data_IF_413217644040
#
_entry.id   IF_413217644040
#
_cell.length_a   1.000
_cell.length_b   1.000
_cell.length_c   1.000
_cell.angle_alpha   90.00
_cell.angle_beta   90.00
_cell.angle_gamma   90.00
#
_symmetry.space_group_name_H-M   'P 1'
#
loop_
_entity.id
_entity.type
_entity.pdbx_description
1 polymer ?
#
# COMPACT_ATOMS: atom_id res chain seq x y z
N UNK A 1 91.24 -53.25 -0.99
CA UNK A 1 91.15 -53.42 -2.13
C UNK A 1 89.76 -53.68 -2.37
N UNK A 2 89.27 -52.24 -3.33
CA UNK A 2 87.75 -52.26 -3.65
C UNK A 2 87.60 -52.94 -4.24
N UNK A 3 86.51 -53.69 -5.26
CA UNK A 3 85.64 -53.65 -6.56
C UNK A 3 84.55 -53.27 -6.29
N UNK A 4 84.27 -52.07 -6.33
CA UNK A 4 83.20 -51.44 -6.55
C UNK A 4 83.01 -51.01 -8.32
N UNK A 5 82.10 -52.01 -8.99
CA UNK A 5 81.96 -52.20 -9.83
C UNK A 5 80.24 -51.61 -10.03
N UNK A 6 80.38 -50.38 -10.75
CA UNK A 6 79.55 -49.33 -10.83
C UNK A 6 79.08 -49.99 -12.72
N UNK A 7 77.66 -50.06 -12.16
CA UNK A 7 76.77 -50.54 -12.82
C UNK A 7 77.08 -49.51 -14.31
N UNK A 8 77.46 -50.27 -15.20
CA UNK A 8 77.54 -49.21 -16.05
C UNK A 8 76.05 -49.00 -17.06
N UNK A 9 75.62 -48.10 -16.56
CA UNK A 9 74.17 -47.65 -17.53
C UNK A 9 73.94 -47.71 -19.17
N UNK A 10 73.57 -48.51 -19.75
CA UNK A 10 73.51 -48.54 -21.01
C UNK A 10 72.60 -48.19 -21.51
N UNK A 11 72.42 -46.78 -22.38
CA UNK A 11 71.37 -45.53 -23.09
C UNK A 11 72.10 -43.96 -22.94
N UNK A 12 71.12 -43.64 -23.71
CA UNK A 12 71.33 -42.10 -23.77
C UNK A 12 71.10 -41.81 -22.65
N UNK A 13 71.91 -40.63 -21.89
CA UNK A 13 71.09 -40.26 -20.73
C UNK A 13 69.70 -39.10 -20.98
N UNK A 14 69.69 -38.65 -22.30
CA UNK A 14 68.44 -38.41 -22.30
C UNK A 14 67.20 -39.01 -22.06
N UNK A 15 67.27 -40.57 -22.36
CA UNK A 15 66.34 -41.55 -22.42
C UNK A 15 65.79 -41.51 -20.87
N UNK A 16 66.95 -41.90 -20.17
CA UNK A 16 67.43 -42.00 -18.20
C UNK A 16 66.54 -40.57 -17.67
N UNK A 17 66.62 -39.71 -18.01
CA UNK A 17 66.43 -38.59 -17.32
C UNK A 17 64.70 -38.11 -17.76
N UNK A 18 64.24 -38.85 -19.05
CA UNK A 18 62.82 -38.77 -19.70
C UNK A 18 62.08 -39.95 -18.75
N UNK A 19 62.51 -40.91 -18.33
CA UNK A 19 62.57 -41.56 -17.48
C UNK A 19 62.00 -41.48 -16.23
N UNK A 20 63.09 -40.78 -15.44
CA UNK A 20 63.16 -40.14 -13.47
C UNK A 20 62.04 -39.25 -14.06
N UNK A 21 62.12 -38.36 -14.82
CA UNK A 21 60.63 -36.98 -15.13
C UNK A 21 59.90 -37.93 -15.16
N UNK A 22 59.14 -38.89 -15.79
CA UNK A 22 58.20 -39.67 -16.21
C UNK A 22 57.93 -40.33 -14.66
N UNK A 23 58.67 -40.62 -14.10
CA UNK A 23 58.62 -41.78 -12.87
C UNK A 23 58.43 -40.63 -11.36
N UNK A 24 58.94 -39.12 -11.73
CA UNK A 24 58.39 -38.48 -10.66
C UNK A 24 57.18 -37.62 -11.11
N UNK A 25 56.79 -37.75 -12.43
CA UNK A 25 55.44 -37.11 -12.06
C UNK A 25 54.21 -37.92 -12.04
N UNK A 26 54.60 -39.25 -12.46
CA UNK A 26 53.14 -40.32 -11.83
C UNK A 26 53.07 -40.21 -10.07
N UNK A 27 54.05 -39.83 -9.29
CA UNK A 27 54.37 -38.94 -7.95
C UNK A 27 52.80 -37.76 -7.94
N UNK A 28 52.83 -36.92 -9.16
CA UNK A 28 52.27 -35.72 -9.01
C UNK A 28 50.83 -36.12 -9.37
N UNK A 29 50.23 -37.65 -9.75
CA UNK A 29 48.79 -37.16 -9.76
C UNK A 29 48.24 -37.93 -8.29
N UNK A 30 47.72 -37.21 -7.83
CA UNK A 30 46.58 -37.00 -6.74
C UNK A 30 45.91 -38.64 -6.49
N UNK A 31 46.75 -39.47 -5.86
CA UNK A 31 45.73 -40.61 -6.01
C UNK A 31 44.42 -40.58 -5.74
N UNK A 32 43.14 -41.47 -6.56
CA UNK A 32 41.89 -41.94 -6.82
C UNK A 32 41.45 -41.28 -5.13
N UNK A 33 41.93 -41.78 -3.97
CA UNK A 33 41.10 -41.68 -2.33
C UNK A 33 41.53 -39.76 -1.82
N UNK A 34 42.77 -38.98 -2.95
CA UNK A 34 42.68 -37.81 -2.17
C UNK A 34 41.50 -37.23 -2.78
N UNK A 35 41.36 -37.15 -4.20
CA UNK A 35 40.17 -36.75 -5.11
C UNK A 35 38.87 -37.30 -4.65
N UNK A 36 38.13 -38.14 -3.71
CA UNK A 36 37.51 -38.27 -3.13
C UNK A 36 37.59 -37.59 -1.43
N UNK A 37 38.94 -37.64 -1.26
CA UNK A 37 38.57 -36.46 0.15
C UNK A 37 39.10 -35.43 0.11
N UNK A 38 39.64 -34.97 -0.88
CA UNK A 38 38.75 -33.07 -1.41
C UNK A 38 37.68 -33.17 -1.91
N UNK A 39 37.20 -33.78 -2.81
CA UNK A 39 35.64 -34.11 -3.07
C UNK A 39 34.46 -33.72 -1.78
N UNK A 40 34.80 -34.75 -0.71
CA UNK A 40 34.23 -35.06 0.31
C UNK A 40 34.24 -33.85 1.17
N UNK A 41 35.09 -32.93 0.85
CA UNK A 41 35.56 -31.65 2.12
C UNK A 41 34.83 -30.60 1.67
N UNK A 42 34.89 -30.58 0.12
CA UNK A 42 33.79 -29.72 -0.61
C UNK A 42 32.35 -29.84 -0.70
N UNK A 43 32.04 -31.29 -0.24
CA UNK A 43 30.32 -31.43 -0.42
C UNK A 43 30.16 -31.02 1.17
N UNK A 44 31.23 -31.54 2.07
CA UNK A 44 30.78 -31.24 3.51
C UNK A 44 30.76 -29.61 3.71
N UNK A 45 31.65 -28.80 3.13
CA UNK A 45 31.35 -27.82 3.28
C UNK A 45 30.59 -26.61 2.64
N UNK A 46 30.00 -26.78 1.44
CA UNK A 46 29.15 -26.54 0.98
C UNK A 46 27.38 -26.74 1.58
N UNK A 47 27.50 -28.38 2.33
CA UNK A 47 26.26 -28.70 3.42
C UNK A 47 26.73 -28.15 4.99
N UNK A 48 27.75 -27.96 4.90
CA UNK A 48 27.49 -26.61 6.25
C UNK A 48 26.99 -25.34 6.09
N UNK A 49 27.89 -24.52 5.01
CA UNK A 49 27.61 -23.64 4.45
C UNK A 49 25.41 -23.12 4.37
N UNK A 50 25.29 -24.30 3.51
CA UNK A 50 23.91 -24.18 3.72
C UNK A 50 23.27 -24.20 4.65
N UNK A 51 23.80 -25.19 5.18
CA UNK A 51 22.74 -25.12 7.00
C UNK A 51 22.39 -23.68 7.72
N UNK A 52 24.02 -23.60 7.88
CA UNK A 52 24.22 -22.22 8.54
C UNK A 52 23.77 -20.86 7.71
N UNK A 53 23.65 -20.85 6.67
CA UNK A 53 22.23 -19.75 5.71
C UNK A 53 21.08 -19.78 6.13
N UNK A 54 20.52 -21.13 6.47
CA UNK A 54 19.20 -21.51 6.28
C UNK A 54 18.74 -20.92 7.83
N UNK A 55 19.86 -21.45 8.87
CA UNK A 55 19.67 -20.82 10.54
C UNK A 55 19.51 -19.17 10.51
N UNK A 56 20.60 -18.60 9.92
CA UNK A 56 20.88 -17.63 9.57
C UNK A 56 19.01 -16.64 9.28
N UNK A 57 18.74 -17.57 7.79
CA UNK A 57 17.90 -17.28 7.28
C UNK A 57 16.31 -16.93 8.51
N UNK A 58 16.18 -17.93 9.27
CA UNK A 58 15.32 -18.45 9.72
C UNK A 58 15.04 -17.71 11.05
N UNK A 59 16.48 -17.31 11.78
CA UNK A 59 16.74 -16.17 12.85
C UNK A 59 16.20 -14.98 12.39
N UNK A 60 16.31 -14.29 11.21
CA UNK A 60 16.31 -13.20 10.90
C UNK A 60 14.52 -13.09 10.44
N UNK A 61 13.92 -14.27 10.22
CA UNK A 61 12.38 -13.82 9.88
C UNK A 61 11.85 -14.03 11.32
N UNK A 62 12.20 -14.70 12.53
CA UNK A 62 12.17 -14.92 13.64
C UNK A 62 11.90 -13.56 14.19
N UNK A 63 13.05 -12.82 14.01
CA UNK A 63 13.40 -11.40 14.86
C UNK A 63 12.46 -10.41 14.28
N UNK A 64 11.91 -10.55 12.56
CA UNK A 64 11.76 -9.81 11.89
C UNK A 64 10.24 -9.30 12.43
N UNK A 65 9.55 -11.06 12.40
CA UNK A 65 8.25 -11.11 13.16
C UNK A 65 8.11 -11.22 14.43
N UNK A 66 8.98 -11.12 15.05
CA UNK A 66 8.88 -9.96 16.59
C UNK A 66 8.69 -9.39 17.04
N UNK A 67 9.32 -8.13 16.04
CA UNK A 67 9.11 -7.20 15.84
C UNK A 67 7.41 -6.71 15.52
N UNK A 68 7.31 -7.03 14.19
CA UNK A 68 5.93 -6.94 13.50
C UNK A 68 5.00 -7.10 14.82
N UNK A 69 5.32 -8.52 15.59
CA UNK A 69 3.78 -8.34 16.60
C UNK A 69 3.82 -7.67 17.70
N UNK A 70 5.25 -6.89 18.37
CA UNK A 70 5.23 -5.81 18.64
C UNK A 70 4.53 -4.64 18.52
N UNK A 71 4.39 -4.12 17.12
CA UNK A 71 3.83 -3.20 16.03
C UNK A 71 2.51 -3.47 16.52
N UNK A 72 1.88 -4.70 16.24
CA UNK A 72 0.62 -5.10 16.00
C UNK A 72 -0.33 -5.18 17.74
N UNK A 73 0.38 -5.76 18.87
CA UNK A 73 -0.10 -5.19 20.42
C UNK A 73 -0.14 -4.05 20.41
N UNK A 74 0.32 -2.83 19.91
CA UNK A 74 0.80 -1.59 19.59
C UNK A 74 -0.54 -0.74 19.21
N UNK A 75 -0.10 -0.95 17.98
CA UNK A 75 -1.04 -0.13 16.85
C UNK A 75 -2.28 -0.67 16.84
N UNK A 76 -1.71 -2.49 16.31
CA UNK A 76 -2.91 -3.34 15.57
C UNK A 76 -4.28 -3.20 16.53
N UNK A 77 -3.31 -3.53 18.15
CA UNK A 77 -4.82 -3.36 18.93
C UNK A 77 -6.09 -2.25 18.54
N UNK A 78 -5.73 -0.76 18.74
CA UNK A 78 -6.61 0.03 18.41
C UNK A 78 -6.71 0.58 16.91
N UNK A 79 -5.71 0.15 15.48
CA UNK A 79 -6.17 0.17 14.15
C UNK A 79 -7.50 -0.63 13.88
N UNK A 80 -7.45 -2.12 13.89
CA UNK A 80 -8.28 -3.12 13.63
C UNK A 80 -9.40 -3.17 14.30
N UNK A 81 -10.24 -2.54 15.33
CA UNK A 81 -11.41 -2.05 16.03
C UNK A 81 -12.17 -0.97 15.19
N UNK A 82 -11.14 -0.18 14.42
CA UNK A 82 -11.45 1.57 13.72
C UNK A 82 -12.01 0.86 12.52
N UNK A 83 -10.66 0.11 12.08
CA UNK A 83 -10.51 -0.34 10.51
C UNK A 83 -11.83 -1.75 10.43
N UNK A 84 -12.23 -2.26 11.33
CA UNK A 84 -13.58 -3.34 11.26
C UNK A 84 -14.86 -2.63 10.98
N UNK A 85 -14.98 -1.06 11.68
CA UNK A 85 -16.26 -0.59 12.39
C UNK A 85 -16.49 0.63 10.62
N UNK A 86 -15.17 1.06 10.07
CA UNK A 86 -15.36 1.59 8.91
C UNK A 86 -15.67 0.88 7.89
N UNK A 87 -14.96 -0.39 7.54
CA UNK A 87 -15.18 -1.34 6.72
C UNK A 87 -16.90 -1.96 6.64
N UNK A 88 -17.22 -2.45 8.08
CA UNK A 88 -18.71 -2.56 8.20
C UNK A 88 -19.86 -1.43 7.97
N UNK A 89 -19.53 -0.12 8.07
CA UNK A 89 -20.24 0.51 7.77
C UNK A 89 -20.43 1.59 6.50
N UNK A 90 -19.19 1.08 5.50
CA UNK A 90 -18.87 1.21 4.13
C UNK A 90 -20.05 0.15 3.32
N UNK A 91 -20.13 -1.10 3.74
CA UNK A 91 -20.88 -2.13 3.28
C UNK A 91 -22.38 -1.61 3.48
N UNK A 92 -22.96 -1.46 5.11
CA UNK A 92 -24.13 -0.94 5.53
C UNK A 92 -24.51 0.02 4.74
N UNK A 93 -23.63 1.13 4.03
CA UNK A 93 -24.00 2.24 3.79
C UNK A 93 -24.24 1.95 2.24
N UNK A 94 -23.27 0.50 1.47
CA UNK A 94 -23.59 0.37 -0.18
C UNK A 94 -24.74 -0.33 -0.35
N UNK A 95 -25.25 -1.18 0.83
CA UNK A 95 -26.39 -2.37 0.53
C UNK A 95 -28.04 -1.47 0.38
N UNK A 96 -28.77 -2.36 -0.60
CA UNK A 96 -29.96 -2.12 -1.24
C UNK A 96 -31.13 -2.79 0.14
N UNK A 97 -32.05 -2.03 -0.25
CA UNK A 97 -32.44 -0.72 -0.71
C UNK A 97 -31.78 0.39 0.21
N UNK A 98 -31.27 1.80 -0.38
CA UNK A 98 -31.23 2.56 0.35
C UNK A 98 -31.92 3.28 0.93
N UNK A 99 -31.58 3.46 2.40
CA UNK A 99 -32.92 3.82 3.55
C UNK A 99 -33.13 4.71 3.72
N UNK A 100 -33.15 6.22 2.59
CA UNK A 100 -33.43 7.15 2.96
C UNK A 100 -32.52 8.45 2.88
N UNK A 101 -32.67 9.40 3.06
CA UNK A 101 -31.48 10.53 3.53
C UNK A 101 -32.43 11.09 5.20
N UNK A 102 -31.11 11.35 5.29
CA UNK A 102 -31.30 11.66 7.02
C UNK A 102 -30.41 12.60 7.04
N UNK A 103 -30.39 13.52 8.12
CA UNK A 103 -29.11 14.81 8.55
C UNK A 103 -29.83 14.65 10.27
N UNK A 104 -28.87 14.33 10.98
CA UNK A 104 -28.92 14.71 11.99
C UNK A 104 -28.92 15.70 12.89
N UNK A 105 -29.59 16.30 13.64
CA UNK A 105 -29.24 17.88 13.81
C UNK A 105 -28.13 18.60 14.55
N UNK A 106 -27.43 17.03 15.10
CA UNK A 106 -26.00 17.52 15.21
C UNK A 106 -24.84 17.70 14.41
N UNK A 107 -24.87 17.37 12.96
CA UNK A 107 -24.32 17.32 11.78
C UNK A 107 -24.37 19.32 11.46
N UNK A 108 -25.47 19.43 11.82
CA UNK A 108 -25.17 21.19 11.54
C UNK A 108 -24.55 21.96 12.84
N UNK A 109 -24.40 21.75 13.58
CA UNK A 109 -24.21 21.97 15.31
C UNK A 109 -22.30 21.89 14.93
N UNK A 110 -22.18 20.81 14.39
CA UNK A 110 -20.33 20.30 14.31
C UNK A 110 -19.73 20.78 13.40
N UNK A 111 -18.57 21.50 13.85
CA UNK A 111 -17.81 21.89 12.45
C UNK A 111 -16.90 21.07 11.61
N UNK A 112 -17.25 19.62 11.22
CA UNK A 112 -16.66 18.63 11.23
C UNK A 112 -16.10 18.76 9.65
N UNK A 113 -16.34 20.16 8.67
CA UNK A 113 -14.96 20.35 7.70
C UNK A 113 -13.78 21.11 8.05
N UNK A 114 -13.57 21.14 9.28
CA UNK A 114 -12.43 21.63 10.03
C UNK A 114 -12.14 20.35 10.75
N UNK A 115 -12.41 19.38 11.30
CA UNK A 115 -11.97 18.41 11.97
C UNK A 115 -10.91 17.50 11.25
N UNK A 116 -10.17 16.60 11.33
CA UNK A 116 -9.19 15.39 10.83
C UNK A 116 -10.55 14.17 10.79
N UNK A 117 -10.31 13.81 9.94
CA UNK A 117 -10.88 13.03 9.33
C UNK A 117 -10.65 11.97 8.30
N UNK A 118 -11.38 10.70 8.45
CA UNK A 118 -10.76 9.69 7.33
C UNK A 118 -11.69 9.64 6.10
N UNK A 119 -11.33 9.71 4.86
CA UNK A 119 -11.89 9.92 3.57
C UNK A 119 -12.18 8.71 2.82
N UNK A 120 -13.05 7.93 2.02
CA UNK A 120 -13.02 6.81 1.64
C UNK A 120 -14.27 7.49 0.40
N UNK A 121 -13.51 7.22 -1.17
CA UNK A 121 -14.50 7.14 -2.78
C UNK A 121 -14.10 5.71 -3.08
N UNK A 122 -15.56 5.37 -3.24
CA UNK A 122 -15.61 4.31 -4.15
C UNK A 122 -16.65 4.05 -4.88
N UNK A 123 -17.06 3.11 -6.16
CA UNK A 123 -18.24 2.75 -6.62
C UNK A 123 -18.79 1.64 -5.71
N UNK A 124 -20.03 2.12 -5.22
CA UNK A 124 -21.05 1.19 -4.85
C UNK A 124 -20.97 0.01 -5.23
N UNK A 125 -20.78 -0.09 -6.08
CA UNK A 125 -20.74 -2.08 -6.62
C UNK A 125 -19.36 -2.49 -6.49
N UNK A 126 -18.13 -1.87 -5.80
CA UNK A 126 -17.05 -2.42 -5.68
C UNK A 126 -17.60 -2.33 -4.17
N UNK A 127 -18.60 -1.89 -3.42
CA UNK A 127 -18.50 -2.25 -1.88
C UNK A 127 -19.49 -3.39 -1.44
N UNK A 128 -19.21 -4.57 -2.72
CA UNK A 128 -19.83 -5.51 -1.90
C UNK A 128 -19.21 -6.85 -0.73
N UNK A 129 -18.23 -7.09 -0.63
CA UNK A 129 -17.15 -7.63 0.59
C UNK A 129 -15.87 -7.13 0.90
N UNK A 130 -15.56 -7.07 2.11
CA UNK A 130 -14.25 -6.40 2.99
C UNK A 130 -12.94 -6.90 1.61
N UNK A 131 -13.23 -7.86 1.21
CA UNK A 131 -11.94 -8.15 0.30
C UNK A 131 -11.81 -7.17 -1.09
N UNK A 132 -12.95 -7.02 -1.75
CA UNK A 132 -13.48 -5.98 -3.10
C UNK A 132 -13.47 -5.13 -2.21
N UNK A 133 -13.29 -4.19 -1.28
CA UNK A 133 -13.62 -2.95 -0.50
C UNK A 133 -11.82 -2.55 -0.33
N UNK A 134 -11.34 -3.41 0.17
CA UNK A 134 -9.95 -3.49 0.54
C UNK A 134 -9.01 -3.01 -0.58
N UNK A 135 -9.00 -4.07 -2.09
CA UNK A 135 -8.95 -3.90 -2.81
C UNK A 135 -8.64 -2.49 -3.64
N UNK A 136 -10.17 -2.27 -4.08
CA UNK A 136 -10.44 -0.69 -4.77
C UNK A 136 -10.54 0.82 -3.93
N UNK A 137 -10.41 0.43 -2.27
CA UNK A 137 -10.03 1.22 -1.61
C UNK A 137 -8.73 1.51 -2.07
N UNK A 138 -7.48 1.09 -2.48
CA UNK A 138 -6.38 1.60 -3.11
C UNK A 138 -6.10 1.82 -4.37
N UNK A 139 -7.08 2.53 -4.85
CA UNK A 139 -7.22 3.25 -5.66
C UNK A 139 -8.70 4.82 -5.79
N UNK A 140 -8.26 4.60 -4.41
CA UNK A 140 -8.89 6.12 -3.62
C UNK A 140 -7.92 6.79 -3.94
N UNK A 141 -8.38 7.79 -4.32
CA UNK A 141 -7.83 9.58 -3.68
C UNK A 141 -8.36 10.41 -3.43
N UNK A 142 -7.68 11.50 -3.01
CA UNK A 142 -8.41 12.79 -2.44
C UNK A 142 -8.88 13.59 -4.20
N UNK A 143 -10.08 14.20 -4.05
CA UNK A 143 -10.37 14.60 -5.22
C UNK A 143 -10.99 16.08 -4.85
N UNK A 144 -12.00 16.89 -6.10
CA UNK A 144 -12.67 18.10 -5.75
C UNK A 144 -13.57 18.10 -5.07
N UNK A 145 -14.30 16.94 -4.13
CA UNK A 145 -15.28 16.75 -3.66
C UNK A 145 -14.66 17.29 -1.61
N UNK A 146 -13.60 16.52 -1.91
CA UNK A 146 -13.08 16.75 -0.33
C UNK A 146 -12.54 18.05 -0.85
N UNK A 147 -12.00 19.10 -1.72
CA UNK A 147 -11.57 20.15 -1.34
C UNK A 147 -12.43 21.47 -1.54
N UNK A 148 -13.64 21.08 -2.21
CA UNK A 148 -14.58 21.77 -2.63
C UNK A 148 -16.01 21.84 -0.88
N UNK A 149 -15.66 20.28 -0.14
CA UNK A 149 -16.66 20.32 1.20
C UNK A 149 -15.71 20.34 2.50
N UNK A 150 -14.62 20.51 2.44
CA UNK A 150 -13.89 20.45 3.62
C UNK A 150 -12.78 21.81 3.76
N UNK A 151 -12.85 22.37 5.31
CA UNK A 151 -11.96 23.49 4.92
C UNK A 151 -10.87 22.68 5.25
N UNK A 152 -9.73 23.20 4.98
CA UNK A 152 -8.33 22.72 5.29
C UNK A 152 -7.78 23.81 6.32
N UNK A 153 -7.54 23.23 7.44
CA UNK A 153 -7.19 23.38 8.95
C UNK A 153 -6.21 23.34 8.58
N UNK A 154 -4.92 23.82 8.06
CA UNK A 154 -3.89 24.27 7.80
C UNK A 154 -3.32 24.92 8.46
N UNK A 155 -3.32 24.95 9.86
CA UNK A 155 -3.09 25.38 11.31
C UNK A 155 -1.15 26.50 10.85
N UNK A 156 -0.54 25.48 10.24
CA UNK A 156 0.57 26.03 10.32
C UNK A 156 0.97 26.58 8.90
N UNK A 157 0.09 26.49 7.32
CA UNK A 157 -0.03 27.88 7.06
C UNK A 157 -1.00 29.08 7.47
N UNK A 158 -1.41 28.48 7.90
CA UNK A 158 -2.32 29.98 8.80
C UNK A 158 -1.43 30.65 9.88
N UNK A 159 -0.55 30.05 10.34
CA UNK A 159 0.52 30.44 11.25
C UNK A 159 2.10 31.15 10.30
N UNK A 160 1.97 30.84 8.78
CA UNK A 160 3.17 31.16 8.12
C UNK A 160 4.38 30.96 8.40
N UNK A 161 4.44 29.15 9.03
CA UNK A 161 5.19 28.55 9.33
C UNK A 161 6.18 28.06 7.75
N UNK A 162 7.42 27.67 7.57
CA UNK A 162 8.35 27.85 6.55
C UNK A 162 8.09 26.27 6.42
N UNK A 163 7.26 25.06 6.75
CA UNK A 163 7.31 24.04 6.75
C UNK A 163 5.34 23.79 6.95
N UNK A 164 4.96 24.90 6.14
CA UNK A 164 3.12 24.60 6.37
C UNK A 164 2.62 23.88 5.16
N UNK A 165 3.59 23.69 3.75
CA UNK A 165 3.30 23.01 3.09
C UNK A 165 3.36 21.44 3.22
N UNK A 166 4.20 20.81 4.44
CA UNK A 166 3.93 19.38 4.68
C UNK A 166 3.32 18.76 5.64
N UNK A 167 2.18 19.96 6.52
CA UNK A 167 1.38 19.46 7.23
C UNK A 167 0.15 18.48 6.89
N UNK A 168 -0.17 17.32 8.00
CA UNK A 168 -0.32 16.20 7.22
C UNK A 168 -1.95 16.81 6.26
N UNK A 169 -1.93 16.02 5.68
CA UNK A 169 -3.00 16.24 4.42
C UNK A 169 -4.40 15.20 5.06
N UNK A 170 -4.90 16.58 5.85
CA UNK A 170 -6.34 16.04 6.04
C UNK A 170 -7.36 16.34 5.54
N UNK A 171 -8.47 15.48 5.45
CA UNK A 171 -8.67 14.28 6.29
C UNK A 171 -7.85 12.81 5.22
N UNK A 172 -7.67 12.06 5.87
CA UNK A 172 -6.73 11.22 5.46
C UNK A 172 -7.53 10.26 4.66
N UNK A 173 -6.99 9.95 3.35
CA UNK A 173 -7.61 8.97 2.66
C UNK A 173 -7.31 7.47 2.82
N UNK A 174 -8.60 6.71 3.37
CA UNK A 174 -8.69 5.33 3.95
C UNK A 174 -7.01 4.35 3.09
N UNK A 175 -7.14 4.99 1.81
CA UNK A 175 -5.68 4.09 1.36
C UNK A 175 -4.71 4.21 2.16
N UNK A 176 -4.59 5.91 2.37
CA UNK A 176 -3.13 5.69 3.25
C UNK A 176 -3.15 5.16 4.42
N UNK A 177 -4.35 4.77 5.21
CA UNK A 177 -4.50 3.92 6.53
C UNK A 177 -3.72 2.41 5.97
N UNK A 178 -4.56 2.42 5.10
CA UNK A 178 -4.29 0.92 4.75
C UNK A 178 -2.86 0.31 4.19
N UNK A 179 -2.31 1.68 3.29
CA UNK A 179 -0.61 1.06 2.93
C UNK A 179 0.21 1.24 4.44
N UNK A 180 -0.23 2.50 5.23
CA UNK A 180 0.50 2.22 6.37
C UNK A 180 0.75 1.28 7.50
N UNK A 181 -0.59 0.74 7.45
CA UNK A 181 -0.74 -0.63 8.10
C UNK A 181 -0.74 -2.05 7.58
N UNK A 182 -0.29 -1.97 6.65
CA UNK A 182 0.38 -3.06 5.64
C UNK A 182 0.74 -4.07 6.53
N UNK A 183 2.07 -3.41 6.82
CA UNK A 183 2.92 -4.78 7.82
C UNK A 183 2.42 -4.81 8.81
N UNK A 184 1.25 -4.81 9.76
CA UNK A 184 0.59 -4.93 10.46
C UNK A 184 -0.28 -6.37 10.26
N UNK A 185 -0.88 -6.32 9.16
CA UNK A 185 -1.42 -7.94 8.29
C UNK A 185 -0.69 -9.17 8.60
N UNK A 186 -1.68 -10.11 8.39
CA UNK A 186 -1.39 -11.54 8.73
C UNK A 186 -0.84 -12.16 7.10
N UNK A 187 -1.80 -11.04 6.04
CA UNK A 187 -1.42 -10.96 4.91
C UNK A 187 0.46 -10.80 5.09
N UNK A 188 0.97 -9.46 5.32
CA UNK A 188 2.18 -9.74 5.34
C UNK A 188 2.95 -10.86 6.29
N UNK A 189 2.75 -11.22 7.12
CA UNK A 189 3.57 -12.14 8.03
C UNK A 189 3.90 -13.33 7.58
N UNK A 190 2.70 -13.71 6.88
CA UNK A 190 2.67 -15.22 5.89
C UNK A 190 3.65 -14.57 4.80
N UNK A 191 3.53 -13.46 4.31
CA UNK A 191 4.78 -13.25 3.05
C UNK A 191 6.12 -13.67 3.10
N UNK A 192 6.42 -12.77 4.99
CA UNK A 192 7.53 -13.31 5.52
C UNK A 192 8.29 -14.51 5.71
N UNK A 193 6.75 -15.34 6.17
CA UNK A 193 7.83 -16.59 6.70
C UNK A 193 7.25 -17.36 5.16
N UNK A 194 7.46 -17.10 4.14
CA UNK A 194 7.35 -17.76 2.71
C UNK A 194 8.08 -17.16 1.99
N UNK A 195 9.19 -16.11 2.45
CA UNK A 195 10.55 -15.64 2.03
C UNK A 195 11.62 -16.49 1.70
N UNK A 196 11.75 -17.62 0.92
CA UNK A 196 13.27 -18.77 0.05
C UNK A 196 14.47 -18.31 0.06
N UNK A 197 14.36 -16.84 0.50
CA UNK A 197 15.87 -16.27 0.23
C UNK A 197 16.57 -15.20 0.66
N UNK A 198 17.29 -14.79 1.66
CA UNK A 198 17.68 -13.48 2.15
C UNK A 198 17.73 -12.25 1.27
N UNK A 199 17.56 -12.42 0.07
CA UNK A 199 17.85 -10.63 -0.75
C UNK A 199 16.09 -10.38 -0.62
N UNK A 200 15.07 -11.24 -0.83
CA UNK A 200 13.47 -11.32 -0.67
C UNK A 200 13.31 -10.78 0.82
N UNK A 201 14.06 -11.52 2.28
CA UNK A 201 13.69 -11.10 3.47
C UNK A 201 14.43 -9.99 3.46
N UNK A 202 15.61 -9.66 2.77
CA UNK A 202 16.20 -7.57 2.86
C UNK A 202 14.79 -6.64 2.51
N UNK A 203 13.95 -6.85 1.63
CA UNK A 203 13.39 -6.40 1.12
C UNK A 203 12.01 -6.30 2.23
N UNK A 204 11.53 -7.17 2.69
CA UNK A 204 10.68 -7.06 4.26
C UNK A 204 10.78 -6.16 5.28
N UNK A 205 12.47 -6.14 5.43
CA UNK A 205 13.27 -5.86 6.37
C UNK A 205 12.99 -3.60 6.09
N UNK A 206 13.16 -3.51 4.63
CA UNK A 206 13.27 -2.38 4.32
C UNK A 206 11.98 -1.54 4.55
N UNK A 207 10.90 -2.58 4.26
CA UNK A 207 9.44 -2.29 4.14
C UNK A 207 9.25 -2.03 5.22
N UNK A 208 9.71 -2.86 6.59
CA UNK A 208 9.58 -2.60 7.77
C UNK A 208 10.19 -1.24 8.66
N UNK A 209 10.98 -1.53 8.37
CA UNK A 209 11.94 -0.20 8.84
C UNK A 209 11.14 1.12 8.20
N UNK A 210 10.98 1.30 6.75
CA UNK A 210 10.33 2.56 5.90
C UNK A 210 8.52 2.75 7.01
N UNK A 211 7.52 1.07 7.30
CA UNK A 211 6.80 1.42 7.87
C UNK A 211 6.48 1.93 9.63
N UNK A 212 7.93 1.84 9.71
CA UNK A 212 8.23 2.10 11.63
C UNK A 212 8.60 3.62 11.41
N UNK A 213 8.72 4.63 10.25
CA UNK A 213 9.61 5.49 10.26
C UNK A 213 8.62 6.62 9.66
N UNK A 214 7.68 5.71 8.47
CA UNK A 214 6.63 6.84 8.04
C UNK A 214 5.58 6.10 8.51
N UNK A 215 4.88 4.60 8.59
CA UNK A 215 3.16 3.75 8.63
C UNK A 215 2.89 4.27 9.84
N UNK A 216 3.80 3.78 10.75
CA UNK A 216 3.32 3.25 11.86
C UNK A 216 2.75 5.00 12.41
N UNK A 217 3.50 6.10 12.74
CA UNK A 217 3.24 7.26 13.31
C UNK A 217 2.58 7.94 12.61
N UNK A 218 2.16 7.70 11.17
CA UNK A 218 0.52 7.67 10.64
C UNK A 218 -0.52 7.55 11.17
N UNK A 219 -0.40 5.92 11.01
CA UNK A 219 -1.32 5.10 11.45
C UNK A 219 -2.11 5.27 12.74
N UNK A 220 -0.67 5.85 13.94
CA UNK A 220 -1.22 6.44 15.07
C UNK A 220 -1.82 7.58 14.81
N UNK A 221 -1.53 8.38 14.22
CA UNK A 221 -2.34 9.83 14.24
C UNK A 221 -3.47 9.74 13.55
N UNK A 222 -4.03 8.99 12.88
CA UNK A 222 -5.38 8.36 12.05
C UNK A 222 -6.14 7.97 13.33
N UNK A 223 -5.50 6.50 13.93
CA UNK A 223 -6.50 6.60 15.09
C UNK A 223 -6.79 7.14 16.09
N UNK A 224 -5.84 8.24 16.59
CA UNK A 224 -5.76 8.69 17.93
C UNK A 224 -6.66 10.62 17.35
N UNK A 225 -6.45 10.82 15.80
CA UNK A 225 -7.31 12.28 15.73
C UNK A 225 -8.15 12.33 14.65
N UNK A 226 -8.35 11.06 14.13
CA UNK A 226 -9.77 11.21 13.19
C UNK A 226 -10.91 10.98 13.90
N UNK A 227 -11.98 12.12 13.62
CA UNK A 227 -12.53 12.35 14.39
C UNK A 227 -14.25 12.46 13.24
N UNK A 228 -14.47 12.23 12.35
CA UNK A 228 -15.28 11.61 11.40
C UNK A 228 -14.92 10.60 10.47
N UNK A 229 -15.60 10.29 10.00
CA UNK A 229 -15.29 9.45 7.94
C UNK A 229 -16.08 9.39 7.27
N UNK A 230 -15.48 10.53 6.76
CA UNK A 230 -16.80 10.59 4.95
C UNK A 230 -16.16 9.51 3.76
N UNK A 231 -17.74 8.88 3.79
CA UNK A 231 -17.76 8.00 2.64
C UNK A 231 -18.50 8.56 1.43
N UNK A 232 -17.90 8.55 0.63
CA UNK A 232 -18.82 8.73 -0.94
C UNK A 232 -18.88 7.20 -1.95
N UNK A 233 -20.49 6.88 -1.82
CA UNK A 233 -20.54 6.13 -3.03
C UNK A 233 -21.23 6.42 -3.75
N UNK A 234 -20.42 6.22 -5.03
CA UNK A 234 -21.13 6.09 -6.53
C UNK A 234 -21.67 5.29 -7.37
N UNK A 235 -23.04 5.86 -7.63
CA UNK A 235 -23.88 4.78 -8.18
C UNK A 235 -24.06 4.74 -9.38
N UNK A 236 -23.78 3.38 -10.25
CA UNK A 236 -23.32 3.63 -11.78
C UNK A 236 -24.43 3.93 -12.70
N UNK A 237 -24.27 4.57 -13.44
CA UNK A 237 -25.68 5.10 -14.97
C UNK A 237 -24.98 4.73 -16.24
N UNK A 238 -25.97 4.36 -16.94
CA UNK A 238 -25.88 3.70 -18.15
C UNK A 238 -24.44 5.02 -19.03
N UNK A 239 -24.80 6.26 -18.85
CA UNK A 239 -23.87 7.42 -19.58
C UNK A 239 -22.44 7.10 -19.57
N UNK A 240 -22.26 6.60 -18.47
CA UNK A 240 -21.05 6.57 -17.84
C UNK A 240 -20.31 5.41 -18.79
N UNK A 241 -21.11 4.53 -19.39
CA UNK A 241 -19.81 3.88 -20.52
C UNK A 241 -19.73 4.54 -21.84
N UNK A 242 -20.04 5.24 -22.23
CA UNK A 242 -19.73 6.64 -23.05
C UNK A 242 -18.26 6.46 -22.83
N UNK A 243 -17.59 6.49 -21.82
CA UNK A 243 -16.29 7.11 -21.49
C UNK A 243 -15.27 6.05 -21.38
N UNK A 244 -16.03 4.75 -21.57
CA UNK A 244 -15.10 3.39 -21.20
C UNK A 244 -14.07 3.34 -22.50
N UNK A 245 -13.09 3.40 -22.55
CA UNK A 245 -11.57 2.74 -23.59
C UNK A 245 -12.02 1.16 -23.95
N UNK A 246 -12.15 0.78 -24.87
CA UNK A 246 -12.24 -0.56 -25.43
C UNK A 246 -13.65 -1.30 -24.86
N UNK A 247 -14.64 -0.46 -24.50
CA UNK A 247 -15.70 -1.65 -23.61
C UNK A 247 -15.37 -2.05 -22.65
N UNK A 248 -14.47 -1.77 -21.39
CA UNK A 248 -14.35 -2.16 -20.56
C UNK A 248 -15.26 -1.78 -19.42
N UNK A 249 -15.03 -2.25 -18.26
CA UNK A 249 -15.71 -1.92 -16.80
C UNK A 249 -15.91 -0.28 -16.85
N UNK A 250 -16.61 0.17 -16.28
CA UNK A 250 -16.58 1.89 -15.92
C UNK A 250 -15.75 2.15 -15.13
N UNK A 251 -14.68 2.95 -14.97
CA UNK A 251 -13.96 3.03 -13.70
C UNK A 251 -14.68 4.37 -13.52
N UNK A 252 -14.11 4.77 -11.74
CA UNK A 252 -14.40 6.11 -10.82
C UNK A 252 -14.23 6.64 -11.89
N UNK A 253 -13.53 7.48 -12.53
CA UNK A 253 -13.10 8.63 -13.12
C UNK A 253 -13.60 8.69 -14.12
N UNK A 254 -14.08 7.52 -14.86
CA UNK A 254 -15.01 7.52 -16.40
C UNK A 254 -16.47 8.35 -15.44
N UNK A 255 -17.19 7.42 -14.60
CA UNK A 255 -18.34 7.58 -13.51
C UNK A 255 -18.44 9.04 -13.62
N UNK A 256 -17.05 9.53 -13.13
CA UNK A 256 -17.47 10.75 -12.53
C UNK A 256 -16.84 12.20 -13.56
N UNK A 257 -17.18 12.11 -14.88
CA UNK A 257 -17.34 12.69 -15.88
C UNK A 257 -19.18 13.37 -15.82
N UNK A 258 -19.77 12.49 -16.14
CA UNK A 258 -21.21 12.32 -16.01
C UNK A 258 -22.00 13.07 -14.59
N UNK A 259 -22.81 12.90 -15.06
CA UNK A 259 -23.90 13.18 -13.58
C UNK A 259 -24.34 12.42 -13.31
N UNK A 260 -24.07 11.69 -12.08
CA UNK A 260 -24.36 10.76 -11.37
C UNK A 260 -24.90 10.36 -10.05
N UNK A 261 -26.03 9.67 -9.15
CA UNK A 261 -26.09 9.61 -7.67
C UNK A 261 -25.25 9.61 -7.15
N UNK A 262 -24.82 9.78 -6.37
CA UNK A 262 -23.93 9.52 -5.01
C UNK A 262 -24.12 9.49 -3.47
N UNK A 263 -24.24 8.29 -2.73
CA UNK A 263 -24.39 8.20 -1.38
C UNK A 263 -23.09 9.28 -0.25
N UNK A 264 -23.77 10.04 0.21
CA UNK A 264 -22.84 10.61 0.75
C UNK A 264 -22.67 10.35 2.26
N UNK A 265 -22.31 9.56 3.16
CA UNK A 265 -22.06 9.65 4.63
C UNK A 265 -21.50 10.15 5.34
N UNK A 266 -21.49 10.87 6.35
CA UNK A 266 -20.91 11.45 7.33
C UNK A 266 -20.92 10.94 8.82
N UNK A 267 -19.69 10.04 9.35
CA UNK A 267 -19.83 9.27 10.55
C UNK A 267 -19.24 9.52 11.62
N UNK A 268 -19.23 10.48 12.57
CA UNK A 268 -19.16 10.40 13.72
C UNK A 268 -18.10 9.45 14.33
N UNK A 269 -16.83 9.33 14.19
CA UNK A 269 -16.14 7.96 15.08
C UNK A 269 -15.93 7.69 16.50
N UNK A 270 -15.97 9.00 16.96
CA UNK A 270 -16.04 9.02 18.70
C UNK A 270 -17.41 8.25 19.16
N UNK A 271 -18.51 8.43 18.17
CA UNK A 271 -19.67 8.18 18.76
C UNK A 271 -20.27 6.81 18.27
N UNK A 272 -19.67 6.56 17.19
CA UNK A 272 -20.10 5.96 16.10
C UNK A 272 -21.62 5.64 15.37
N UNK A 273 -22.02 7.04 15.52
CA UNK A 273 -23.36 7.56 14.72
C UNK A 273 -23.36 7.94 13.30
N UNK A 274 -24.09 7.75 12.64
CA UNK A 274 -24.32 8.29 11.61
C UNK A 274 -25.11 9.60 11.47
N UNK A 275 -23.83 11.03 11.18
CA UNK A 275 -24.89 12.63 11.27
C UNK A 275 -25.22 12.72 9.87
N UNK A 276 -25.12 12.17 8.68
CA UNK A 276 -25.65 12.68 7.34
C UNK A 276 -25.40 11.33 6.54
N UNK A 277 -26.41 10.98 5.77
CA UNK A 277 -27.21 10.10 4.92
C UNK A 277 -27.84 10.78 3.72
N UNK A 278 -27.22 10.80 2.63
CA UNK A 278 -27.63 11.66 1.75
C UNK A 278 -27.46 10.91 0.02
N UNK A 279 -28.41 11.02 -0.62
CA UNK A 279 -28.04 10.77 -1.47
C UNK A 279 -28.63 12.06 -3.01
N UNK A 280 -27.11 12.35 -3.15
CA UNK A 280 -27.69 13.74 -4.53
C UNK A 280 -26.46 13.33 -5.64
N UNK A 281 -27.04 13.98 -6.56
CA UNK A 281 -26.44 14.14 -7.50
C UNK A 281 -25.71 15.25 -8.15
N UNK A 282 -24.53 15.60 -8.48
CA UNK A 282 -23.59 17.34 -8.39
C UNK A 282 -23.44 17.16 -10.13
N UNK A 283 -24.01 18.47 -10.67
CA UNK A 283 -24.12 18.53 -12.26
C UNK A 283 -23.72 20.03 -12.31
N UNK A 284 -22.43 20.32 -13.01
CA UNK A 284 -22.02 21.82 -13.05
C UNK A 284 -21.20 21.66 -14.14
N UNK A 285 -21.16 23.17 -14.88
CA UNK A 285 -20.56 23.27 -16.10
C UNK A 285 -19.51 24.50 -15.89
N UNK A 286 -17.65 24.35 -16.37
CA UNK A 286 -17.34 24.77 -16.54
C UNK A 286 -17.05 25.55 -17.78
N UNK A 287 -16.45 27.08 -17.49
CA UNK A 287 -16.69 27.93 -18.56
C UNK A 287 -15.56 28.57 -18.75
N UNK A 288 -14.64 28.91 -19.43
CA UNK A 288 -12.96 29.22 -20.13
C UNK A 288 -13.25 30.61 -20.24
N UNK A 289 -12.43 31.23 -19.04
CA UNK A 289 -12.74 32.73 -18.88
C UNK A 289 -11.09 32.76 -19.31
N UNK A 290 -11.17 33.38 -20.62
CA UNK A 290 -10.16 33.87 -21.34
C UNK A 290 -10.00 33.45 -22.75
N UNK A 291 -9.09 33.90 -23.67
CA UNK A 291 -9.16 33.73 -25.70
C UNK A 291 -8.72 32.51 -25.85
N UNK A 292 -8.27 31.43 -25.05
CA UNK A 292 -7.58 30.47 -25.44
C UNK A 292 -8.16 29.14 -24.50
N UNK A 293 -9.12 28.35 -25.43
CA UNK A 293 -9.98 26.78 -24.67
C UNK A 293 -9.08 26.04 -24.61
N UNK A 294 -9.40 25.35 -23.42
CA UNK A 294 -8.24 24.24 -23.67
C UNK A 294 -9.11 22.78 -24.30
N UNK A 295 -8.32 22.64 -25.33
CA UNK A 295 -9.01 21.62 -26.18
C UNK A 295 -8.44 20.08 -26.06
N UNK A 296 -7.46 20.02 -24.79
CA UNK A 296 -6.81 18.51 -24.58
C UNK A 296 -8.07 17.65 -23.57
N UNK A 297 -7.88 16.52 -24.43
CA UNK A 297 -9.34 15.68 -23.66
C UNK A 297 -9.43 15.46 -22.62
N UNK A 298 -8.05 14.87 -22.11
CA UNK A 298 -7.74 14.39 -20.52
C UNK A 298 -7.87 15.53 -19.61
N UNK A 299 -7.13 16.83 -20.03
CA UNK A 299 -7.57 18.16 -18.88
C UNK A 299 -9.15 18.33 -19.47
N UNK A 300 -10.01 18.44 -19.94
CA UNK A 300 -11.24 18.86 -19.93
C UNK A 300 -11.94 17.42 -19.30
N UNK A 301 -11.83 16.09 -19.27
CA UNK A 301 -12.60 15.11 -18.34
C UNK A 301 -11.80 15.55 -17.10
N UNK A 302 -10.72 15.90 -16.56
CA UNK A 302 -10.42 16.57 -15.53
C UNK A 302 -10.97 17.91 -14.96
N UNK A 303 -10.91 18.38 -15.58
CA UNK A 303 -11.99 19.55 -15.35
C UNK A 303 -13.47 19.17 -15.10
N UNK A 304 -14.11 18.53 -15.72
CA UNK A 304 -15.40 17.64 -15.76
C UNK A 304 -15.64 17.36 -14.63
N UNK A 305 -14.78 16.05 -14.18
CA UNK A 305 -14.69 15.62 -13.04
C UNK A 305 -14.55 16.91 -11.47
N UNK A 306 -13.68 17.42 -11.66
CA UNK A 306 -13.69 18.59 -11.10
C UNK A 306 -14.48 19.39 -10.44
N UNK A 307 -15.42 19.38 -11.46
CA UNK A 307 -16.54 20.70 -11.57
C UNK A 307 -17.53 19.90 -10.75
N UNK A 308 -18.41 18.33 -11.51
CA UNK A 308 -19.28 17.46 -10.99
C UNK A 308 -18.80 17.38 -9.21
N UNK A 309 -17.69 17.15 -9.08
CA UNK A 309 -17.18 16.98 -7.65
C UNK A 309 -17.78 18.15 -6.66
N UNK A 310 -17.21 19.26 -6.88
CA UNK A 310 -17.11 20.84 -6.66
C UNK A 310 -19.04 20.28 -6.35
N UNK A 311 -19.67 20.56 -7.25
CA UNK A 311 -21.79 20.52 -7.35
C UNK A 311 -22.12 19.66 -6.38
N UNK A 312 -21.48 18.46 -6.31
CA UNK A 312 -21.75 17.30 -5.49
C UNK A 312 -21.80 17.54 -4.16
N UNK A 313 -20.48 18.52 -3.93
CA UNK A 313 -19.96 18.72 -2.08
C UNK A 313 -21.00 20.48 -1.96
N UNK A 314 -21.25 21.20 -2.56
CA UNK A 314 -22.30 21.60 -2.97
C UNK A 314 -23.91 21.49 -2.73
N UNK A 315 -24.10 20.48 -3.21
CA UNK A 315 -25.36 19.85 -2.60
C UNK A 315 -25.64 19.30 -1.10
N UNK A 316 -24.37 18.45 -0.77
CA UNK A 316 -24.37 18.18 0.23
C UNK A 316 -23.94 19.29 1.56
N UNK A 317 -23.55 20.29 1.39
CA UNK A 317 -23.21 21.23 2.16
C UNK A 317 -24.75 22.14 2.22
N UNK A 318 -24.81 22.20 1.41
CA UNK A 318 -26.74 22.89 1.20
C UNK A 318 -27.84 22.02 2.28
N UNK A 319 -27.82 20.72 1.91
CA UNK A 319 -28.54 20.01 3.11
C UNK A 319 -28.53 19.92 3.96
N UNK A 320 -26.80 19.89 4.87
CA UNK A 320 -26.70 19.76 6.04
C UNK A 320 -27.02 21.62 6.63
N UNK A 321 -26.58 22.60 5.93
CA UNK A 321 -26.60 23.99 6.61
C UNK A 321 -28.51 23.65 7.15
N UNK A 322 -28.90 24.55 8.12
CA UNK A 322 -30.36 24.66 8.58
C UNK A 322 -30.75 25.77 7.77
N UNK A 323 -31.92 25.13 6.95
CA UNK A 323 -32.67 26.11 6.09
C UNK A 323 -32.97 27.14 7.39
N UNK A 324 -32.46 28.43 7.07
CA UNK A 324 -32.56 29.93 7.22
C UNK A 324 -34.46 29.96 7.15
N UNK A 325 -35.41 29.75 7.71
CA UNK A 325 -37.13 29.90 7.66
C UNK A 325 -36.93 31.50 6.84
N UNK A 326 -37.75 31.66 6.11
CA UNK A 326 -37.84 33.39 5.34
C UNK A 326 -38.31 33.96 6.04
#
# INVERSE_FOLDING_TARGET
MVDNREKREIGLKAIHGARAERARSKTGRLTGPAWLAAGGAVLLTVVIAWFASNRSLSKQKDDLLAQQRAAVTTVGAEWAPLRDKIEKLTLDAAADPYKGDMVDPEAANWDFRSAPGIYLRLRKDDAKDVETLRKRAQDSVKDAFTGCLLRETNVALARGEPDAGTAPDQPWNLRQAYVATRVLSDAWANEVKAADDPIRLRVFEQQYEKAKRDGIPLAIDIVKRAQFYLLVLDEDVPEANEYTVDGGAVTSEELQQVPHPARVHIMNLKTGKELVRLRRTGEADFRFAGERAVHDPEVRAAMRRQVNNCALANEVWSAIQPKHAP
#
